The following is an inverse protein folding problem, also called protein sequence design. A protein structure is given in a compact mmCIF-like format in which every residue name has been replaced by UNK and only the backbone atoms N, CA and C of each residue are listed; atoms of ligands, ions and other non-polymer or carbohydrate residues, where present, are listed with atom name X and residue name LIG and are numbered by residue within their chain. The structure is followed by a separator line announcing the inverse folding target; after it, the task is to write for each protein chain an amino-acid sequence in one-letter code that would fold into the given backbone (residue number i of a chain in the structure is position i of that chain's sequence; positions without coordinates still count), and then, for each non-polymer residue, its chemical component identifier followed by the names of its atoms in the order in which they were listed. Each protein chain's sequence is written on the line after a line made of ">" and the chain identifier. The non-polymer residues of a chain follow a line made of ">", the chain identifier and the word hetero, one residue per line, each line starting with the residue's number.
data_IF_076710876530
#
_entry.id   IF_076710876530
#
_cell.length_a   1.000
_cell.length_b   1.000
_cell.length_c   1.000
_cell.angle_alpha   90.00
_cell.angle_beta   90.00
_cell.angle_gamma   90.00
#
_symmetry.space_group_name_H-M   'P 1'
#
loop_
_entity.id
_entity.type
_entity.pdbx_description
1 polymer ?
#
# COMPACT_ATOMS: atom_id res chain seq x y z
N UNK A 1 5.25 -3.29 2.64
CA UNK A 1 4.32 -3.45 4.12
C UNK A 1 2.89 -3.51 4.23
N UNK A 2 2.07 -3.50 3.18
CA UNK A 2 0.94 -3.31 3.13
C UNK A 2 0.79 -5.28 3.02
N UNK A 3 1.85 -5.97 1.95
CA UNK A 3 1.81 -7.09 1.79
C UNK A 3 1.76 -7.88 3.54
N UNK A 4 2.73 -7.42 4.13
CA UNK A 4 3.02 -7.85 5.67
C UNK A 4 1.83 -7.76 6.56
N UNK A 5 0.65 -6.83 6.66
CA UNK A 5 -0.02 -6.86 7.09
C UNK A 5 -1.56 -7.13 6.76
N UNK A 6 -1.52 -7.72 5.55
CA UNK A 6 -2.08 -8.73 5.10
C UNK A 6 -1.88 -10.34 5.55
N UNK A 7 -0.13 -10.75 5.57
CA UNK A 7 -0.09 -12.07 6.09
C UNK A 7 -0.09 -12.23 7.71
N UNK A 8 0.01 -10.81 8.46
CA UNK A 8 0.04 -10.71 9.93
C UNK A 8 -0.63 -9.60 10.38
N UNK A 9 -1.88 -9.53 10.39
CA UNK A 9 -2.72 -8.89 10.80
C UNK A 9 -4.38 -9.12 11.70
N UNK A 10 -3.75 -10.73 12.63
CA UNK A 10 -4.48 -11.19 13.55
C UNK A 10 -4.81 -10.75 15.21
N UNK A 11 -3.15 -10.44 14.97
CA UNK A 11 -3.31 -9.26 16.32
C UNK A 11 -4.05 -8.07 16.53
N UNK A 12 -4.32 -7.86 15.49
CA UNK A 12 -5.21 -6.49 15.45
C UNK A 12 -6.75 -6.54 15.65
N UNK A 13 -6.86 -7.77 15.01
CA UNK A 13 -8.54 -8.68 15.43
C UNK A 13 -8.46 -8.74 16.82
N UNK A 14 -7.39 -9.33 17.07
CA UNK A 14 -7.98 -9.89 18.90
C UNK A 14 -8.67 -8.58 19.19
N UNK A 15 -9.88 -9.03 20.77
CA UNK A 15 -10.03 -8.48 21.33
C UNK A 15 -11.54 -7.13 20.72
N UNK A 16 -11.31 -7.54 19.51
CA UNK A 16 -12.18 -6.79 18.62
C UNK A 16 -11.91 -5.06 18.49
N UNK A 17 -10.57 -4.63 18.47
CA UNK A 17 -9.79 -3.22 18.50
C UNK A 17 -9.82 -2.78 17.10
N UNK A 18 -9.79 -4.08 15.99
CA UNK A 18 -9.92 -3.83 14.86
C UNK A 18 -10.87 -4.93 14.18
N UNK A 19 -12.01 -4.16 13.34
CA UNK A 19 -13.25 -5.09 12.43
C UNK A 19 -12.25 -5.33 11.55
N UNK A 20 -12.49 -6.71 10.54
CA UNK A 20 -11.99 -6.79 9.41
C UNK A 20 -12.19 -6.36 8.18
N UNK A 21 -13.58 -5.96 8.00
CA UNK A 21 -13.90 -5.07 7.37
C UNK A 21 -13.00 -3.91 7.04
N UNK A 22 -12.79 -3.35 8.33
CA UNK A 22 -12.03 -1.86 8.63
C UNK A 22 -10.81 -1.86 8.15
N UNK A 23 -9.86 -3.77 8.06
CA UNK A 23 -8.24 -3.78 8.04
C UNK A 23 -8.74 -3.81 5.91
N UNK A 24 -9.39 -4.68 5.41
CA UNK A 24 -9.81 -4.79 4.13
C UNK A 24 -10.15 -3.42 3.65
N UNK A 25 -10.89 -2.60 4.23
CA UNK A 25 -11.12 -1.06 3.31
C UNK A 25 -9.99 -0.44 3.39
N UNK A 26 -9.01 -0.64 4.44
CA UNK A 26 -8.01 0.32 4.82
C UNK A 26 -6.99 -0.24 3.52
N UNK A 27 -6.45 -1.31 3.77
CA UNK A 27 -5.60 -1.87 2.75
C UNK A 27 -5.75 -1.54 0.48
N UNK A 28 -7.41 -1.93 0.63
CA UNK A 28 -7.89 -1.61 -0.68
C UNK A 28 -7.54 0.07 -0.82
N UNK A 29 -8.14 1.04 -0.31
CA UNK A 29 -7.32 2.28 -0.34
C UNK A 29 -6.03 2.22 -0.29
N UNK A 30 -5.24 1.96 0.32
CA UNK A 30 -4.05 2.29 0.49
C UNK A 30 -2.77 1.28 -0.48
N UNK A 31 -3.67 0.33 -1.29
CA UNK A 31 -3.38 -0.28 -2.82
C UNK A 31 -3.35 0.75 -4.27
N UNK A 32 -4.50 1.43 -4.13
CA UNK A 32 -4.90 2.31 -5.04
C UNK A 32 -3.67 3.75 -5.28
N UNK A 33 -3.52 4.08 -3.84
CA UNK A 33 -2.50 4.93 -4.00
C UNK A 33 -0.95 4.26 -4.33
N UNK A 34 -0.52 3.39 -3.85
CA UNK A 34 0.90 2.81 -4.10
C UNK A 34 1.09 2.54 -5.75
N UNK A 35 -0.71 1.59 -6.51
CA UNK A 35 -0.42 1.73 -7.79
C UNK A 35 -0.14 3.36 -8.63
N UNK A 36 -0.76 4.01 -7.79
CA UNK A 36 -0.95 5.40 -8.88
C UNK A 36 0.65 5.67 -8.41
N UNK A 37 1.15 5.76 -7.56
CA UNK A 37 2.77 6.36 -7.52
C UNK A 37 3.81 5.54 -8.36
N UNK A 38 3.37 4.02 -8.04
CA UNK A 38 4.79 3.02 -8.98
C UNK A 38 3.74 3.26 -10.68
N UNK A 39 3.10 3.54 -11.14
CA UNK A 39 2.58 3.56 -12.18
C UNK A 39 2.76 5.13 -12.80
N UNK A 40 3.00 6.19 -11.99
CA UNK A 40 3.33 7.57 -12.65
C UNK A 40 4.98 7.67 -12.25
N UNK A 41 5.65 8.26 -13.68
CA UNK A 41 6.99 8.36 -14.07
C UNK A 41 7.37 9.65 -12.86
N UNK A 42 8.68 9.14 -11.75
CA UNK A 42 9.25 10.45 -11.43
C UNK A 42 10.13 11.18 -11.92
N UNK A 43 10.23 12.19 -11.43
CA UNK A 43 10.95 13.56 -12.02
C UNK A 43 12.43 13.10 -11.86
N UNK A 44 12.60 12.29 -10.91
CA UNK A 44 13.74 11.58 -10.92
C UNK A 44 14.36 10.83 -11.96
N UNK A 45 13.30 9.97 -12.76
CA UNK A 45 13.61 8.92 -13.83
C UNK A 45 13.81 10.11 -15.06
N UNK A 46 12.99 11.11 -15.32
CA UNK A 46 13.71 11.51 -16.24
C UNK A 46 14.86 11.44 -16.34
N UNK A 47 15.71 12.71 -15.14
CA UNK A 47 17.00 12.97 -15.30
C UNK A 47 18.32 11.87 -15.43
N UNK A 48 17.74 10.79 -14.90
CA UNK A 48 18.53 9.17 -15.27
C UNK A 48 18.29 8.69 -16.73
N UNK A 49 17.13 8.64 -16.89
CA UNK A 49 16.65 8.40 -18.43
C UNK A 49 16.51 8.98 -19.72
N UNK A 50 16.19 10.22 -19.68
CA UNK A 50 16.06 10.99 -20.66
C UNK A 50 17.43 11.38 -21.37
N UNK A 51 18.92 10.90 -20.96
CA UNK A 51 20.18 11.99 -21.42
C UNK A 51 20.78 10.81 -21.97
N UNK A 52 20.30 9.97 -22.61
CA UNK A 52 21.35 8.68 -23.14
C UNK A 52 21.29 9.10 -24.49
#
# INVERSE_FOLDING_TARGET
>A
ALEELEKDHEFLLAGDVFTKDQLEGYMAIKWTEVYAYEHTPHPVEYQMYYSC
#
